data_IF_270435076211
#
_entry.id   IF_270435076211
#
_cell.length_a   1.000
_cell.length_b   1.000
_cell.length_c   1.000
_cell.angle_alpha   90.00
_cell.angle_beta   90.00
_cell.angle_gamma   90.00
#
_symmetry.space_group_name_H-M   'P 1'
#
loop_
_entity.id
_entity.type
_entity.pdbx_description
1 polymer ?
#
# COMPACT_ATOMS: atom_id res chain seq x y z
N UNK A 1 61.19 -34.15 8.33
CA UNK A 1 60.26 -33.47 8.65
C UNK A 1 59.13 -33.97 7.46
N UNK A 2 57.91 -34.03 7.71
CA UNK A 2 56.96 -34.09 6.82
C UNK A 2 56.91 -32.51 6.22
N UNK A 3 56.58 -32.37 5.18
CA UNK A 3 56.29 -30.93 4.78
C UNK A 3 54.99 -30.85 4.46
N UNK A 4 54.66 -30.44 5.78
CA UNK A 4 52.87 -30.01 6.24
C UNK A 4 52.46 -29.18 4.98
N UNK A 5 51.45 -29.38 4.38
CA UNK A 5 50.77 -28.97 3.21
C UNK A 5 49.92 -27.43 3.60
N UNK A 6 50.23 -26.68 2.52
CA UNK A 6 50.09 -25.06 2.29
C UNK A 6 48.33 -25.16 3.36
N UNK A 7 47.62 -25.82 3.29
CA UNK A 7 45.99 -25.87 3.98
C UNK A 7 45.87 -26.77 5.43
N UNK A 8 46.79 -27.42 5.96
CA UNK A 8 47.45 -27.80 6.85
C UNK A 8 47.69 -26.74 8.16
N UNK A 9 48.75 -26.03 7.54
CA UNK A 9 48.90 -25.17 8.55
C UNK A 9 48.00 -24.20 8.74
N UNK A 10 47.44 -23.27 7.41
CA UNK A 10 46.35 -22.72 7.67
C UNK A 10 44.99 -22.89 8.26
N UNK A 11 44.59 -24.18 8.33
CA UNK A 11 43.95 -24.79 9.07
C UNK A 11 44.16 -24.73 10.49
N UNK A 12 45.67 -24.77 10.86
CA UNK A 12 45.89 -24.80 12.41
C UNK A 12 45.81 -23.29 12.73
N UNK A 13 46.29 -22.66 12.37
CA UNK A 13 45.79 -21.07 12.65
C UNK A 13 44.75 -20.85 12.56
N UNK A 14 44.17 -21.30 11.92
CA UNK A 14 42.08 -20.41 12.04
C UNK A 14 41.72 -20.93 13.18
N UNK A 15 42.19 -22.15 13.77
CA UNK A 15 41.71 -23.29 14.91
C UNK A 15 42.47 -22.07 16.11
N UNK A 16 43.55 -22.03 16.43
CA UNK A 16 44.66 -21.35 17.40
C UNK A 16 44.16 -19.66 17.48
N UNK A 17 43.37 -19.44 16.27
CA UNK A 17 42.94 -17.75 16.44
C UNK A 17 40.95 -17.74 16.23
N UNK A 18 40.06 -18.51 16.45
CA UNK A 18 39.46 -19.01 16.34
C UNK A 18 38.66 -17.86 17.08
N UNK A 19 38.82 -17.91 18.17
CA UNK A 19 38.24 -16.65 19.27
C UNK A 19 38.44 -15.47 18.96
N UNK A 20 39.90 -15.27 18.80
CA UNK A 20 39.96 -13.87 18.18
C UNK A 20 39.56 -13.02 17.11
N UNK A 21 39.15 -14.39 15.93
CA UNK A 21 38.13 -14.27 14.28
C UNK A 21 36.95 -13.91 15.23
N UNK A 22 36.33 -14.72 16.16
CA UNK A 22 34.97 -14.40 16.30
C UNK A 22 34.82 -13.29 17.20
N UNK A 23 35.55 -12.59 17.82
CA UNK A 23 35.47 -11.37 18.72
C UNK A 23 36.16 -10.28 17.79
N UNK A 24 36.41 -10.45 16.44
CA UNK A 24 36.37 -9.50 15.22
C UNK A 24 37.82 -8.82 15.92
N UNK A 25 38.90 -9.03 16.94
CA UNK A 25 40.44 -8.75 17.60
C UNK A 25 40.97 -8.89 16.49
N UNK A 26 41.19 -10.26 15.76
CA UNK A 26 42.17 -10.09 14.22
C UNK A 26 40.98 -10.31 13.29
N UNK A 27 41.62 -9.43 12.17
CA UNK A 27 40.98 -9.69 10.98
C UNK A 27 41.31 -10.87 9.55
N UNK A 28 40.68 -11.27 9.08
CA UNK A 28 40.92 -12.25 8.43
C UNK A 28 42.54 -11.99 7.32
N UNK A 29 42.61 -10.80 6.63
CA UNK A 29 44.25 -10.25 6.02
C UNK A 29 44.71 -9.99 7.58
N UNK A 30 44.77 -9.83 8.83
CA UNK A 30 45.66 -9.73 9.68
C UNK A 30 45.90 -11.14 10.26
N UNK A 31 45.64 -12.31 9.95
CA UNK A 31 45.97 -13.53 10.31
C UNK A 31 46.38 -14.02 9.07
N UNK A 32 46.04 -13.76 8.12
CA UNK A 32 47.06 -14.00 6.49
C UNK A 32 48.55 -13.45 6.77
N UNK A 33 48.45 -11.95 6.84
CA UNK A 33 49.87 -11.62 7.31
C UNK A 33 50.68 -12.33 8.68
N UNK A 34 49.82 -12.62 9.55
CA UNK A 34 51.05 -13.61 10.70
C UNK A 34 51.67 -15.08 9.80
N UNK A 35 50.54 -15.65 8.85
CA UNK A 35 50.73 -16.67 8.53
C UNK A 35 51.69 -16.62 7.05
N UNK A 36 51.82 -15.22 6.93
CA UNK A 36 53.01 -15.16 5.96
C UNK A 36 54.10 -14.88 6.28
N UNK A 37 53.74 -14.04 7.52
CA UNK A 37 55.32 -13.71 8.36
C UNK A 37 56.08 -15.14 8.59
N UNK A 38 55.33 -15.86 9.22
CA UNK A 38 55.76 -17.44 9.78
C UNK A 38 56.48 -18.36 8.55
N UNK A 39 55.29 -18.20 7.51
CA UNK A 39 55.68 -19.38 6.37
C UNK A 39 55.85 -18.80 5.31
N UNK A 40 56.49 -18.05 5.03
CA UNK A 40 57.29 -16.83 3.71
C UNK A 40 57.56 -17.44 2.30
N UNK A 41 57.56 -18.74 2.55
CA UNK A 41 58.30 -19.65 1.73
C UNK A 41 57.15 -20.56 0.96
N UNK A 42 56.39 -20.63 1.52
CA UNK A 42 54.72 -21.48 1.42
C UNK A 42 53.85 -20.81 0.94
N UNK A 43 53.63 -19.25 0.69
CA UNK A 43 52.63 -18.72 0.37
C UNK A 43 53.74 -17.24 -0.96
N UNK A 44 52.89 -17.18 -2.19
CA UNK A 44 53.34 -16.43 -3.16
C UNK A 44 53.46 -15.01 -2.30
N UNK A 45 51.87 -14.00 -1.36
CA UNK A 45 52.25 -13.15 -0.93
C UNK A 45 51.01 -13.73 0.45
N UNK A 46 50.71 -12.34 1.03
CA UNK A 46 49.75 -11.92 1.85
C UNK A 46 48.65 -12.59 1.33
N UNK A 47 47.84 -12.45 0.16
CA UNK A 47 46.95 -12.21 -0.33
C UNK A 47 46.71 -13.86 -1.06
N UNK A 48 47.83 -14.48 -0.99
CA UNK A 48 47.57 -15.77 -1.46
C UNK A 48 47.23 -16.39 -0.37
N UNK A 49 47.88 -16.10 1.09
CA UNK A 49 47.67 -16.38 1.93
C UNK A 49 46.27 -16.36 2.92
N UNK A 50 45.53 -15.57 2.32
CA UNK A 50 44.30 -14.50 2.88
C UNK A 50 43.21 -15.53 1.73
N UNK A 51 43.73 -16.20 0.68
CA UNK A 51 42.86 -16.38 0.15
C UNK A 51 42.43 -17.92 0.85
N UNK A 52 43.44 -18.72 0.79
CA UNK A 52 43.39 -19.62 2.04
C UNK A 52 43.09 -19.72 3.35
N UNK A 53 43.27 -18.51 4.07
CA UNK A 53 42.16 -18.51 5.12
C UNK A 53 40.96 -18.37 5.21
N UNK A 54 40.39 -17.35 4.02
CA UNK A 54 38.82 -17.39 3.17
C UNK A 54 38.09 -18.89 3.07
N UNK A 55 39.26 -19.87 2.13
CA UNK A 55 38.56 -20.87 2.18
C UNK A 55 38.38 -21.89 3.25
N UNK A 56 38.82 -21.74 4.30
CA UNK A 56 38.24 -22.26 5.85
C UNK A 56 37.65 -21.50 6.53
N UNK A 57 37.30 -20.32 6.12
CA UNK A 57 36.55 -19.44 7.08
C UNK A 57 35.30 -19.38 6.47
N UNK A 58 34.94 -19.50 5.23
CA UNK A 58 33.61 -19.23 4.51
C UNK A 58 33.64 -17.75 3.52
N UNK A 59 34.79 -17.13 3.10
CA UNK A 59 34.08 -16.16 2.43
C UNK A 59 34.02 -15.97 1.61
N UNK A 60 34.73 -17.07 0.08
CA UNK A 60 34.21 -17.05 -1.12
C UNK A 60 33.17 -18.72 -1.18
N UNK A 61 32.18 -18.22 -1.24
CA UNK A 61 31.03 -18.70 -2.21
C UNK A 61 30.77 -20.43 -2.10
N UNK A 62 32.23 -21.19 -2.00
CA UNK A 62 32.36 -22.52 -1.77
C UNK A 62 31.51 -23.29 -0.47
N UNK A 63 30.29 -23.26 -0.42
CA UNK A 63 30.12 -23.80 1.11
C UNK A 63 30.20 -25.19 0.67
N UNK A 64 31.32 -25.39 0.47
CA UNK A 64 31.48 -27.12 -0.35
C UNK A 64 32.00 -27.68 0.39
N UNK A 65 32.21 -27.32 1.66
CA UNK A 65 32.87 -28.40 3.02
C UNK A 65 31.63 -28.53 3.57
N UNK A 66 30.83 -29.51 4.03
CA UNK A 66 29.65 -30.04 4.98
C UNK A 66 30.28 -29.48 6.54
N UNK A 67 31.43 -29.47 6.98
CA UNK A 67 31.79 -29.86 7.47
C UNK A 67 33.00 -28.51 8.29
N UNK A 68 32.88 -27.60 7.82
CA UNK A 68 33.66 -25.98 8.04
C UNK A 68 33.14 -25.47 9.35
N UNK A 69 33.33 -25.59 10.37
CA UNK A 69 33.04 -24.57 11.52
C UNK A 69 32.73 -23.60 11.17
N UNK A 70 33.05 -22.51 9.94
CA UNK A 70 32.76 -21.68 9.46
C UNK A 70 31.89 -21.02 8.30
N UNK A 71 30.85 -21.87 8.86
CA UNK A 71 29.38 -21.91 7.74
C UNK A 71 29.25 -20.41 7.83
N UNK A 72 28.36 -19.87 6.66
CA UNK A 72 28.07 -18.27 6.63
C UNK A 72 27.13 -18.60 7.78
N UNK A 73 26.18 -19.40 8.11
CA UNK A 73 25.86 -19.29 9.44
C UNK A 73 26.57 -19.18 10.46
N UNK A 74 27.25 -19.17 11.01
CA UNK A 74 28.49 -19.02 12.20
C UNK A 74 28.78 -17.61 11.92
N UNK A 75 28.95 -17.35 10.45
CA UNK A 75 29.21 -15.29 9.87
C UNK A 75 27.92 -14.85 10.44
N UNK A 76 26.68 -15.11 9.99
CA UNK A 76 25.13 -14.14 10.15
C UNK A 76 24.98 -14.40 11.65
N UNK A 77 25.25 -15.44 12.71
CA UNK A 77 24.84 -15.25 13.96
C UNK A 77 26.19 -14.62 14.86
N UNK A 78 27.58 -14.28 14.25
CA UNK A 78 28.51 -13.40 14.96
C UNK A 78 28.04 -12.53 14.59
N UNK A 79 27.57 -11.84 13.45
CA UNK A 79 27.17 -10.41 13.19
C UNK A 79 26.19 -9.79 13.83
N UNK A 80 25.10 -10.95 14.25
CA UNK A 80 23.40 -10.49 14.55
C UNK A 80 24.31 -10.03 15.96
N UNK A 81 25.60 -11.26 16.93
CA UNK A 81 25.70 -10.76 18.45
C UNK A 81 26.67 -9.31 18.20
N UNK A 82 27.19 -8.78 17.49
CA UNK A 82 28.63 -7.83 17.43
C UNK A 82 27.59 -6.69 17.12
N UNK A 83 26.80 -6.70 16.42
CA UNK A 83 26.04 -5.13 15.67
C UNK A 83 24.51 -5.30 16.32
N UNK A 84 23.63 -5.17 17.10
CA UNK A 84 22.16 -4.28 17.23
C UNK A 84 22.78 -3.53 16.23
N UNK A 85 21.50 -3.78 15.58
CA UNK A 85 21.04 -2.20 15.11
C UNK A 85 19.92 -1.69 15.14
N UNK A 86 20.16 -0.17 15.52
CA UNK A 86 19.16 0.54 16.01
C UNK A 86 17.46 0.11 15.91
N UNK A 87 16.50 0.24 17.02
CA UNK A 87 15.26 -0.23 16.54
C UNK A 87 14.40 0.32 15.90
N UNK A 88 14.03 -0.36 14.85
CA UNK A 88 13.16 0.90 13.54
C UNK A 88 11.88 1.32 14.37
N UNK A 89 11.83 2.40 13.88
CA UNK A 89 10.33 2.95 14.39
C UNK A 89 9.70 2.99 13.34
N UNK A 90 9.69 2.39 12.35
CA UNK A 90 8.87 2.68 11.53
C UNK A 90 7.56 1.61 11.17
N UNK A 91 6.16 1.84 11.16
CA UNK A 91 4.94 1.26 11.37
C UNK A 91 4.71 0.82 9.83
N UNK A 92 5.26 -0.47 9.95
CA UNK A 92 4.42 -1.70 9.06
C UNK A 92 2.87 -1.17 8.82
N UNK A 93 2.70 -0.77 7.42
CA UNK A 93 1.49 -0.88 6.93
C UNK A 93 0.82 -2.02 6.48
N UNK A 94 -0.19 -2.42 7.16
CA UNK A 94 -0.74 -4.04 6.85
C UNK A 94 -2.01 -3.35 6.21
N UNK A 95 -1.94 -3.97 4.89
CA UNK A 95 -3.45 -4.22 3.94
C UNK A 95 -4.27 -4.27 4.92
N UNK A 96 -5.27 -3.75 4.45
CA UNK A 96 -6.88 -4.53 5.30
C UNK A 96 -7.93 -5.10 4.05
N UNK A 97 -7.89 -6.48 4.97
CA UNK A 97 -8.58 -7.36 4.36
C UNK A 97 -9.93 -7.43 4.40
N UNK A 98 -10.96 -7.88 3.13
CA UNK A 98 -12.24 -7.55 3.15
C UNK A 98 -12.61 -9.25 3.50
N UNK A 99 -13.94 -9.81 3.89
CA UNK A 99 -14.68 -10.76 3.94
C UNK A 99 -14.61 -11.62 2.35
N UNK A 100 -14.64 -12.54 2.21
CA UNK A 100 -14.72 -13.16 0.59
C UNK A 100 -16.24 -13.72 1.05
N UNK A 101 -16.66 -14.24 0.10
CA UNK A 101 -17.45 -14.86 0.13
C UNK A 101 -19.24 -13.86 0.03
N UNK A 102 -18.67 -12.68 -0.46
CA UNK A 102 -20.18 -11.44 -0.05
C UNK A 102 -20.21 -10.75 -1.54
N UNK A 103 -21.40 -9.84 -1.53
CA UNK A 103 -21.48 -8.99 -2.63
C UNK A 103 -21.20 -8.03 -2.16
N UNK A 104 -20.48 -6.87 -2.39
CA UNK A 104 -20.27 -5.55 -2.26
C UNK A 104 -20.58 -4.04 -3.90
N UNK A 105 -21.35 -3.47 -2.99
CA UNK A 105 -21.67 -2.44 -4.13
C UNK A 105 -20.54 -1.32 -3.68
N UNK A 106 -19.17 -1.21 -4.30
CA UNK A 106 -18.37 -0.10 -4.46
C UNK A 106 -18.63 1.28 -4.94
N UNK A 107 -18.77 2.25 -4.06
CA UNK A 107 -18.76 3.65 -4.40
C UNK A 107 -18.11 4.36 -3.99
N UNK A 108 -17.36 5.05 -5.11
CA UNK A 108 -16.20 6.20 -5.30
C UNK A 108 -16.64 7.80 -5.36
N UNK A 109 -15.62 8.95 -4.70
CA UNK A 109 -15.99 10.08 -5.42
C UNK A 109 -17.17 10.30 -5.59
N UNK A 110 -17.70 10.96 -4.18
CA UNK A 110 -19.43 11.11 -4.38
C UNK A 110 -19.57 12.75 -3.70
N UNK A 111 -18.35 13.17 -3.12
CA UNK A 111 -17.92 14.59 -2.88
C UNK A 111 -18.83 15.33 -2.44
N UNK A 112 -19.86 14.89 -1.35
CA UNK A 112 -21.13 15.51 -0.48
C UNK A 112 -20.24 16.26 0.08
N UNK A 113 -20.84 18.05 -0.32
CA UNK A 113 -22.68 18.30 -0.37
C UNK A 113 -22.55 18.44 -2.27
N UNK A 114 -21.22 18.48 -3.15
CA UNK A 114 -21.98 18.28 -4.44
C UNK A 114 -21.71 17.20 -5.33
N UNK A 115 -22.74 16.03 -4.74
CA UNK A 115 -23.33 14.99 -5.20
C UNK A 115 -24.26 15.22 -6.15
N UNK A 116 -24.21 14.16 -7.61
CA UNK A 116 -25.57 13.99 -7.99
C UNK A 116 -26.21 12.91 -7.27
N UNK A 117 -27.48 13.54 -6.92
CA UNK A 117 -28.68 12.85 -5.87
C UNK A 117 -29.05 11.85 -6.88
N UNK A 118 -29.23 11.59 -8.18
CA UNK A 118 -30.02 10.67 -9.36
C UNK A 118 -28.78 9.84 -9.88
N UNK A 119 -27.39 10.12 -9.59
CA UNK A 119 -26.99 8.98 -10.18
C UNK A 119 -26.22 8.34 -8.92
N UNK A 120 -26.60 8.83 -7.49
CA UNK A 120 -25.97 8.47 -6.64
C UNK A 120 -26.92 7.21 -5.79
N UNK A 121 -28.34 7.99 -6.30
CA UNK A 121 -29.25 7.06 -5.92
C UNK A 121 -29.58 5.67 -6.77
N UNK A 122 -29.41 6.16 -8.00
CA UNK A 122 -29.49 4.64 -9.35
C UNK A 122 -28.64 4.05 -8.94
N UNK A 123 -26.94 4.40 -8.27
CA UNK A 123 -25.74 3.01 -7.99
C UNK A 123 -26.54 2.11 -6.66
N UNK A 124 -27.41 3.15 -5.43
CA UNK A 124 -27.75 2.53 -4.52
C UNK A 124 -28.73 1.35 -5.19
N UNK A 125 -29.57 2.01 -5.72
CA UNK A 125 -30.64 1.22 -5.72
C UNK A 125 -30.15 -0.08 -6.81
N UNK A 126 -29.50 0.02 -7.78
CA UNK A 126 -28.67 -1.26 -8.48
C UNK A 126 -28.27 -1.89 -8.00
N UNK A 127 -27.07 -1.70 -6.59
CA UNK A 127 -26.44 -2.38 -6.00
C UNK A 127 -27.50 -3.32 -5.14
N UNK A 128 -28.33 -2.64 -4.28
CA UNK A 128 -29.50 -3.59 -3.39
C UNK A 128 -30.53 -4.26 -4.72
N UNK A 129 -30.97 -3.94 -6.14
CA UNK A 129 -31.37 -5.43 -6.57
C UNK A 129 -30.39 -6.46 -7.33
N UNK A 130 -28.96 -6.07 -7.25
CA UNK A 130 -27.86 -7.23 -7.55
C UNK A 130 -27.88 -7.91 -6.44
N UNK A 131 -28.26 -7.73 -5.10
CA UNK A 131 -28.37 -8.33 -4.03
C UNK A 131 -26.84 -8.06 -3.61
N UNK A 132 -26.18 -6.93 -3.73
CA UNK A 132 -24.65 -6.46 -2.74
C UNK A 132 -25.86 -6.46 -1.08
N UNK A 133 -24.82 -6.93 -0.48
CA UNK A 133 -25.15 -7.10 1.21
C UNK A 133 -24.02 -6.02 1.88
N UNK A 134 -23.07 -5.70 1.43
CA UNK A 134 -21.90 -5.20 1.84
C UNK A 134 -21.91 -4.22 0.64
N UNK A 135 -21.28 -2.56 1.22
CA UNK A 135 -21.02 -1.67 0.49
C UNK A 135 -19.62 -0.91 1.10
N UNK A 136 -19.38 -0.88 0.04
CA UNK A 136 -17.60 -0.41 0.34
C UNK A 136 -17.64 1.32 -0.31
N UNK A 137 -17.17 2.47 0.56
CA UNK A 137 -17.29 3.55 -0.22
C UNK A 137 -15.90 3.83 0.15
N UNK A 138 -15.07 3.84 -1.33
CA UNK A 138 -13.66 3.95 -1.78
C UNK A 138 -13.01 5.43 -1.93
N UNK A 139 -13.10 6.54 -0.82
CA UNK A 139 -12.77 7.50 -0.60
C UNK A 139 -13.36 8.46 -1.92
N UNK A 140 -13.09 9.53 -0.78
CA UNK A 140 -14.29 11.07 -1.59
C UNK A 140 -15.12 10.82 -1.45
N UNK A 141 -15.84 10.59 -0.29
CA UNK A 141 -17.56 10.70 -0.08
C UNK A 141 -17.49 12.44 0.37
N UNK A 142 -16.86 12.85 1.33
CA UNK A 142 -17.08 13.49 1.80
C UNK A 142 -15.88 14.74 1.06
N UNK A 143 -16.13 16.33 0.32
CA UNK A 143 -15.05 17.10 -0.34
C UNK A 143 -14.41 17.43 0.43
N UNK A 144 -14.45 17.62 1.10
CA UNK A 144 -13.88 18.91 2.34
C UNK A 144 -13.73 20.35 1.39
N UNK A 145 -14.52 20.43 1.55
CA UNK A 145 -14.70 21.77 0.30
C UNK A 145 -13.53 23.17 1.04
N UNK A 146 -14.11 23.30 2.10
CA UNK A 146 -13.17 24.31 3.47
C UNK A 146 -11.75 24.25 3.90
N UNK A 147 -11.54 22.72 3.68
CA UNK A 147 -10.06 22.52 4.02
C UNK A 147 -9.52 22.10 2.27
N UNK A 148 -10.13 23.39 1.52
CA UNK A 148 -8.93 23.09 -0.15
C UNK A 148 -7.99 23.01 0.11
N UNK A 149 -6.97 23.75 -1.17
CA UNK A 149 -5.78 24.80 -0.82
C UNK A 149 -6.13 25.21 -2.56
N UNK A 150 -7.10 25.06 -2.82
CA UNK A 150 -7.36 25.46 -4.18
C UNK A 150 -8.01 26.35 -4.14
N UNK A 151 -7.76 27.76 -4.99
CA UNK A 151 -9.05 28.76 -4.90
C UNK A 151 -10.15 28.81 -5.19
N UNK A 152 -10.98 28.85 -4.16
CA UNK A 152 -12.66 28.66 -4.37
C UNK A 152 -13.74 29.88 -4.22
N UNK A 153 -14.50 29.80 -4.99
CA UNK A 153 -15.53 30.88 -5.34
C UNK A 153 -15.86 32.24 -3.37
N UNK A 154 -15.29 32.72 -3.23
CA UNK A 154 -15.50 33.48 -1.92
C UNK A 154 -17.42 33.47 -1.97
N UNK A 155 -18.21 33.26 -2.86
CA UNK A 155 -19.55 33.72 -2.62
C UNK A 155 -20.39 31.90 -2.28
N UNK A 156 -19.69 30.96 -2.52
CA UNK A 156 -20.03 29.78 -2.28
C UNK A 156 -19.99 29.16 -0.70
N UNK A 157 -18.88 30.01 -0.48
CA UNK A 157 -18.52 29.75 1.46
C UNK A 157 -19.84 30.17 2.03
N UNK A 158 -20.73 31.55 1.39
CA UNK A 158 -21.49 32.13 2.05
C UNK A 158 -22.81 30.95 2.12
N UNK A 159 -23.05 29.97 1.16
CA UNK A 159 -24.00 29.31 1.49
C UNK A 159 -24.28 27.96 1.52
N UNK A 160 -23.19 27.60 2.50
CA UNK A 160 -22.96 26.51 3.62
C UNK A 160 -21.61 26.15 4.53
N UNK A 161 -21.87 25.86 5.43
CA UNK A 161 -20.62 25.61 6.25
C UNK A 161 -19.77 24.35 6.44
N UNK A 162 -18.79 24.40 6.69
CA UNK A 162 -17.95 22.74 7.18
C UNK A 162 -19.08 22.23 7.83
N UNK A 163 -19.74 22.69 9.33
CA UNK A 163 -20.93 22.31 9.88
C UNK A 163 -21.91 21.13 8.58
N UNK A 164 -22.04 22.12 7.58
CA UNK A 164 -23.31 21.59 6.77
C UNK A 164 -22.66 20.37 6.43
N UNK A 165 -21.23 20.83 6.06
CA UNK A 165 -20.65 19.76 4.87
C UNK A 165 -20.61 18.17 6.19
N UNK A 166 -20.72 18.15 7.02
CA UNK A 166 -20.45 17.55 8.52
C UNK A 166 -21.70 16.49 8.14
N UNK A 167 -22.93 17.52 8.28
CA UNK A 167 -23.78 16.75 8.75
C UNK A 167 -24.67 15.74 7.47
N UNK A 168 -24.64 16.96 6.54
CA UNK A 168 -24.76 15.93 5.17
C UNK A 168 -23.94 14.68 4.80
N UNK A 169 -22.53 14.45 5.20
CA UNK A 169 -21.66 13.35 5.61
C UNK A 169 -22.70 12.44 6.41
N UNK A 170 -22.76 13.18 7.35
CA UNK A 170 -23.50 12.21 8.40
C UNK A 170 -24.85 11.71 7.97
N UNK A 171 -25.51 12.40 7.84
CA UNK A 171 -26.84 12.06 7.25
C UNK A 171 -26.74 10.71 5.42
N UNK A 172 -25.90 10.65 4.93
CA UNK A 172 -25.64 10.37 4.01
C UNK A 172 -25.14 8.32 4.62
N UNK A 173 -24.17 8.81 5.54
CA UNK A 173 -23.79 7.70 5.96
C UNK A 173 -24.92 6.33 7.06
N UNK A 174 -25.62 7.16 7.60
CA UNK A 174 -26.41 6.70 8.12
C UNK A 174 -27.52 6.38 7.77
N UNK A 175 -28.14 6.83 6.14
CA UNK A 175 -28.53 6.15 5.61
C UNK A 175 -28.20 5.12 4.63
N UNK A 176 -27.09 5.11 4.26
CA UNK A 176 -26.72 3.58 3.51
C UNK A 176 -26.32 2.92 4.86
N UNK A 177 -26.30 2.88 5.84
CA UNK A 177 -26.09 2.20 7.08
C UNK A 177 -27.46 1.51 7.45
N UNK A 178 -28.75 1.75 6.79
CA UNK A 178 -29.61 1.04 6.77
C UNK A 178 -29.98 0.44 5.77
N UNK A 179 -29.73 0.18 4.75
CA UNK A 179 -29.44 -0.25 3.47
C UNK A 179 -28.64 -1.50 3.37
N UNK A 180 -27.49 -1.92 3.64
CA UNK A 180 -26.55 -2.96 3.84
C UNK A 180 -26.20 -3.36 4.79
N UNK A 181 -26.06 -4.64 5.16
CA UNK A 181 -25.72 -5.55 6.29
C UNK A 181 -24.05 -4.93 6.93
N UNK A 182 -23.63 -4.18 6.07
CA UNK A 182 -22.04 -3.99 6.72
C UNK A 182 -21.67 -2.58 6.03
N UNK A 183 -21.07 -1.56 6.53
CA UNK A 183 -20.36 -0.01 5.69
C UNK A 183 -18.89 -0.15 5.62
N UNK A 184 -18.08 -0.05 4.98
CA UNK A 184 -16.68 0.36 4.98
C UNK A 184 -16.32 1.54 4.12
N UNK A 185 -15.56 1.82 4.97
CA UNK A 185 -15.53 3.47 4.45
C UNK A 185 -13.89 3.83 4.62
N UNK A 186 -13.41 3.80 3.18
CA UNK A 186 -11.67 3.90 2.65
C UNK A 186 -11.71 5.46 2.85
N UNK A 187 -10.90 6.35 3.52
CA UNK A 187 -10.44 7.66 3.48
C UNK A 187 -9.82 7.93 2.07
N UNK A 188 -10.16 9.00 1.05
CA UNK A 188 -9.23 9.15 -0.11
C UNK A 188 -8.63 10.50 0.13
N UNK A 189 -7.88 11.04 -0.93
CA UNK A 189 -7.43 12.03 -0.42
C UNK A 189 -8.11 13.66 0.14
N UNK A 190 -9.27 13.46 -0.29
CA UNK A 190 -10.49 14.78 -0.01
C UNK A 190 -10.34 14.86 1.65
N UNK A 191 -10.83 13.25 2.10
CA UNK A 191 -10.67 13.20 3.50
C UNK A 191 -9.70 13.42 4.50
N UNK A 192 -8.28 13.42 4.16
CA UNK A 192 -6.86 13.40 3.98
C UNK A 192 -6.78 14.65 4.44
N UNK A 193 -7.44 15.73 3.84
CA UNK A 193 -7.15 17.38 3.36
C UNK A 193 -7.30 17.69 5.00
N UNK A 194 -8.37 17.02 5.56
CA UNK A 194 -9.41 17.45 6.80
C UNK A 194 -7.81 17.21 8.18
N UNK A 195 -7.05 15.81 7.75
CA UNK A 195 -6.03 16.22 8.80
C UNK A 195 -4.94 16.70 8.50
N UNK A 196 -4.22 17.39 6.72
CA UNK A 196 -3.67 17.92 6.58
C UNK A 196 -3.89 19.52 6.97
N UNK A 197 -4.76 19.91 7.33
CA UNK A 197 -5.50 21.08 7.96
C UNK A 197 -5.05 21.43 9.33
N UNK A 198 -5.48 20.44 10.31
CA UNK A 198 -5.38 20.35 11.27
C UNK A 198 -3.84 20.66 11.37
N UNK A 199 -2.87 19.71 10.91
CA UNK A 199 -1.52 19.63 11.21
C UNK A 199 -0.79 21.17 10.88
N UNK A 200 -1.61 21.64 9.54
CA UNK A 200 -0.52 23.36 9.26
C UNK A 200 -1.68 24.16 10.39
N UNK A 201 -2.63 24.01 10.76
CA UNK A 201 -3.43 25.22 11.51
C UNK A 201 -3.59 25.33 12.33
N UNK A 202 -3.36 24.23 12.91
CA UNK A 202 -4.06 23.31 14.17
C UNK A 202 -3.36 22.70 15.08
N UNK A 203 -2.08 22.71 15.18
CA UNK A 203 -0.93 21.69 15.69
C UNK A 203 -1.27 20.73 16.61
N UNK A 204 -1.38 21.82 17.71
CA UNK A 204 -2.08 21.85 19.01
C UNK A 204 -3.17 20.93 19.59
N UNK A 205 -4.30 21.31 18.46
CA UNK A 205 -5.38 20.86 18.24
C UNK A 205 -5.11 18.86 17.41
N UNK A 206 -4.57 18.77 16.81
CA UNK A 206 -4.58 17.91 15.51
C UNK A 206 -3.74 16.58 16.36
N UNK A 207 -3.75 16.90 17.81
CA UNK A 207 -3.49 16.08 19.36
C UNK A 207 -4.32 15.09 19.84
N UNK A 208 -5.45 15.89 20.05
CA UNK A 208 -6.91 15.12 20.60
C UNK A 208 -7.61 14.41 19.11
N UNK A 209 -8.13 13.13 19.56
CA UNK A 209 -8.35 12.16 18.66
C UNK A 209 -10.01 12.70 18.39
N UNK A 210 -10.83 13.45 19.61
CA UNK A 210 -11.89 14.22 18.60
C UNK A 210 -12.11 15.00 17.82
N UNK A 211 -11.02 15.58 16.89
CA UNK A 211 -10.49 16.33 15.97
C UNK A 211 -10.49 15.38 14.86
N UNK A 212 -10.25 13.81 14.77
CA UNK A 212 -9.67 12.93 13.76
C UNK A 212 -10.98 12.87 13.26
N UNK A 213 -11.49 12.73 11.82
CA UNK A 213 -12.73 12.99 10.76
C UNK A 213 -13.56 11.62 11.28
N UNK A 214 -13.07 10.50 11.42
CA UNK A 214 -13.67 9.47 11.65
C UNK A 214 -14.60 9.51 12.80
N UNK A 215 -14.30 10.28 13.98
CA UNK A 215 -14.54 10.40 15.27
C UNK A 215 -15.93 11.93 15.04
N UNK A 216 -15.39 12.93 14.01
CA UNK A 216 -16.36 13.44 13.88
C UNK A 216 -17.63 13.23 12.99
N UNK A 217 -17.39 11.72 12.22
CA UNK A 217 -18.30 11.63 11.32
C UNK A 217 -18.70 10.62 12.59
N UNK A 218 -18.30 9.76 13.74
CA UNK A 218 -18.89 9.11 14.09
C UNK A 218 -18.90 7.64 13.59
N UNK A 219 -18.11 7.45 13.30
CA UNK A 219 -17.94 6.03 12.34
C UNK A 219 -18.25 4.73 13.09
N UNK A 220 -17.12 4.86 14.34
CA UNK A 220 -17.39 3.80 15.53
C UNK A 220 -18.98 3.56 16.06
N UNK A 221 -19.66 4.42 16.44
CA UNK A 221 -20.57 4.62 16.77
C UNK A 221 -21.86 4.31 15.81
N UNK A 222 -21.64 4.20 14.68
CA UNK A 222 -22.66 3.96 13.59
C UNK A 222 -21.92 2.58 13.04
N UNK A 223 -21.42 2.03 13.85
CA UNK A 223 -20.88 0.50 13.41
C UNK A 223 -20.45 0.44 11.95
N UNK A 224 -19.72 1.59 11.45
CA UNK A 224 -18.75 1.64 9.77
C UNK A 224 -17.31 1.96 10.16
N UNK A 225 -17.06 0.44 9.46
CA UNK A 225 -15.38 0.05 9.47
C UNK A 225 -14.86 1.38 8.85
N UNK A 226 -14.00 1.97 9.62
CA UNK A 226 -13.15 2.80 8.98
C UNK A 226 -11.88 1.77 8.02
N UNK A 227 -11.01 2.71 7.17
CA UNK A 227 -9.88 2.16 6.41
C UNK A 227 -9.15 3.19 6.52
N UNK A 228 -7.95 3.76 6.77
CA UNK A 228 -7.31 4.79 6.72
C UNK A 228 -6.65 5.31 5.55
N UNK A 229 -6.83 6.11 4.74
CA UNK A 229 -6.06 6.94 3.30
C UNK A 229 -5.04 6.05 2.94
N UNK A 230 -3.89 5.59 4.18
CA UNK A 230 -2.91 4.92 3.35
C UNK A 230 -2.93 3.88 3.47
N UNK A 231 -4.06 2.93 3.94
CA UNK A 231 -4.26 1.46 3.83
C UNK A 231 -4.74 0.73 2.26
N UNK A 232 -4.35 -0.31 2.12
CA UNK A 232 -4.91 -0.73 0.22
C UNK A 232 -5.92 -1.86 1.08
N UNK A 233 -7.07 -1.88 0.79
CA UNK A 233 -8.09 -2.94 0.62
C UNK A 233 -7.83 -4.24 -0.07
N UNK A 234 -8.14 -5.30 0.39
CA UNK A 234 -8.17 -6.41 -0.27
C UNK A 234 -9.17 -7.28 -0.37
N UNK A 235 -10.02 -7.54 -1.33
CA UNK A 235 -10.85 -8.85 -1.37
C UNK A 235 -10.71 -9.87 -2.27
N UNK A 236 -10.40 -11.31 -1.86
CA UNK A 236 -9.49 -11.89 -1.96
C UNK A 236 -8.02 -11.68 -2.80
N UNK A 237 -8.15 -11.86 -4.18
CA UNK A 237 -7.27 -11.67 -5.19
C UNK A 237 -7.35 -10.32 -5.73
N UNK A 238 -8.51 -9.23 -5.24
CA UNK A 238 -8.43 -7.89 -5.79
C UNK A 238 -7.98 -7.29 -4.55
N UNK A 239 -7.24 -6.27 -5.47
CA UNK A 239 -6.86 -5.13 -4.36
C UNK A 239 -7.66 -3.89 -4.87
N UNK A 240 -7.54 -3.18 -4.06
CA UNK A 240 -9.09 -2.07 -4.00
C UNK A 240 -7.96 -0.96 -3.18
N UNK A 241 -8.18 0.37 -3.78
CA UNK A 241 -7.79 1.42 -3.36
C UNK A 241 -8.51 2.72 -4.40
N UNK A 242 -8.00 3.96 -3.62
CA UNK A 242 -8.80 5.11 -4.04
C UNK A 242 -8.19 5.52 -5.35
N UNK A 243 -6.77 5.53 -5.50
CA UNK A 243 -5.91 5.37 -6.72
C UNK A 243 -4.90 7.17 -6.27
N UNK A 244 -5.29 8.14 -5.36
CA UNK A 244 -4.07 8.58 -5.04
C UNK A 244 -2.96 8.01 -4.52
N UNK A 245 -2.69 7.05 -3.89
CA UNK A 245 -2.07 6.12 -3.31
C UNK A 245 -0.46 6.07 -4.30
N UNK A 246 -0.92 6.34 -5.40
CA UNK A 246 0.07 5.93 -6.51
C UNK A 246 0.83 6.81 -7.16
N UNK A 247 1.62 7.74 -6.72
CA UNK A 247 2.36 8.40 -7.26
C UNK A 247 2.85 8.10 -8.75
N UNK A 248 2.73 9.32 -9.16
CA UNK A 248 3.22 9.59 -10.95
C UNK A 248 2.06 9.29 -12.32
N UNK A 249 2.83 9.89 -13.32
CA UNK A 249 1.77 9.54 -14.17
C UNK A 249 1.10 8.57 -14.68
N UNK A 250 -0.01 8.20 -14.63
CA UNK A 250 -1.13 7.30 -15.64
C UNK A 250 -1.75 7.92 -16.68
N UNK A 251 -1.96 7.45 -17.62
CA UNK A 251 -2.73 7.57 -18.35
C UNK A 251 -3.70 7.95 -18.33
N UNK A 252 -4.25 9.50 -18.53
CA UNK A 252 -5.22 10.42 -18.51
C UNK A 252 -6.94 9.25 -19.45
N UNK A 253 -6.29 9.37 -20.16
CA UNK A 253 -6.91 8.89 -21.28
C UNK A 253 -7.63 7.11 -21.11
N UNK A 254 -6.95 6.24 -20.28
CA UNK A 254 -7.86 5.12 -19.59
C UNK A 254 -6.90 4.92 -18.22
N UNK A 255 -7.65 5.00 -17.53
CA UNK A 255 -7.24 4.67 -16.10
C UNK A 255 -6.85 3.37 -15.85
N UNK A 256 -7.31 2.43 -15.80
CA UNK A 256 -7.22 1.07 -15.86
C UNK A 256 -6.55 1.08 -16.67
N UNK A 257 -5.62 0.69 -17.33
CA UNK A 257 -4.76 0.55 -18.67
C UNK A 257 -3.31 1.24 -17.59
N UNK A 258 -3.53 2.43 -17.13
CA UNK A 258 -2.61 2.95 -16.94
C UNK A 258 -1.96 2.25 -15.42
N UNK A 259 -3.50 2.13 -14.67
CA UNK A 259 -3.07 1.44 -13.16
C UNK A 259 -2.65 0.20 -13.67
N UNK A 260 -2.84 -0.84 -14.52
CA UNK A 260 -2.38 -2.38 -14.94
C UNK A 260 -0.81 -1.93 -15.32
N UNK A 261 -0.10 -1.26 -15.86
CA UNK A 261 1.26 -1.28 -15.80
C UNK A 261 2.00 -0.59 -14.61
N UNK A 262 1.69 0.08 -13.77
CA UNK A 262 2.21 0.08 -12.60
C UNK A 262 2.05 -1.53 -10.96
N UNK A 263 0.24 -1.92 -11.57
CA UNK A 263 0.27 -2.78 -10.14
C UNK A 263 0.52 -4.16 -10.60
N UNK A 264 0.54 -4.78 -12.17
CA UNK A 264 0.51 -5.84 -12.40
C UNK A 264 -0.03 -6.46 -11.92
N UNK A 265 -1.22 -6.44 -10.94
CA UNK A 265 -2.34 -7.30 -10.28
C UNK A 265 -3.67 -6.68 -10.39
N UNK A 266 -4.89 -7.62 -10.71
CA UNK A 266 -6.39 -6.84 -10.58
C UNK A 266 -6.68 -5.95 -9.04
N UNK A 267 -6.61 -4.93 -9.84
CA UNK A 267 -6.85 -3.75 -8.96
C UNK A 267 -8.25 -2.83 -9.47
N UNK A 268 -8.76 -2.47 -8.56
CA UNK A 268 -10.15 -1.58 -8.67
C UNK A 268 -9.28 -0.15 -7.92
N UNK A 269 -10.17 0.95 -8.65
CA UNK A 269 -9.60 2.31 -8.07
C UNK A 269 -11.32 3.45 -8.84
N UNK A 270 -10.54 4.18 -7.91
CA UNK A 270 -11.88 5.40 -8.32
C UNK A 270 -10.80 6.81 -8.82
N UNK A 271 -10.88 7.90 -7.92
CA UNK A 271 -10.18 9.52 -7.79
C UNK A 271 -10.01 9.63 -9.42
N UNK A 272 -10.40 9.10 -10.65
CA UNK A 272 -9.98 9.65 -11.68
C UNK A 272 -11.61 10.29 -12.41
N UNK A 273 -12.52 10.04 -11.61
CA UNK A 273 -13.89 10.22 -12.38
C UNK A 273 -13.81 9.51 -13.42
N UNK A 274 -13.16 8.61 -14.30
CA UNK A 274 -13.79 8.27 -15.04
C UNK A 274 -14.18 6.42 -15.48
N UNK A 275 -15.23 5.90 -15.80
CA UNK A 275 -15.30 4.16 -15.73
C UNK A 275 -14.34 3.73 -17.00
N UNK A 276 -13.48 2.86 -16.73
CA UNK A 276 -12.71 2.53 -17.60
C UNK A 276 -12.51 0.46 -17.24
N UNK A 277 -12.08 -0.03 -18.40
CA UNK A 277 -11.91 -1.57 -17.75
C UNK A 277 -10.40 -1.84 -18.43
N UNK A 278 -9.53 -2.68 -17.79
CA UNK A 278 -8.57 -3.15 -18.69
C UNK A 278 -8.56 -4.91 -18.35
N UNK A 279 -8.39 -6.03 -19.63
CA UNK A 279 -8.11 -7.05 -18.98
C UNK A 279 -6.63 -7.65 -20.13
N UNK A 280 -6.02 -7.96 -19.27
CA UNK A 280 -5.01 -8.44 -19.58
C UNK A 280 -4.19 -9.95 -18.82
N UNK A 281 -4.22 -11.25 -19.99
CA UNK A 281 -3.20 -12.32 -19.47
C UNK A 281 -1.80 -11.89 -19.14
N UNK A 282 -1.15 -12.60 -18.18
CA UNK A 282 0.20 -12.90 -18.39
C UNK A 282 0.97 -13.83 -19.03
N UNK A 283 1.86 -14.00 -19.26
CA UNK A 283 2.82 -15.30 -19.63
C UNK A 283 3.10 -16.50 -18.73
N UNK A 284 2.33 -15.88 -17.44
CA UNK A 284 2.10 -17.24 -16.07
C UNK A 284 0.87 -17.87 -16.15
N UNK A 285 -0.13 -17.47 -16.66
CA UNK A 285 -1.45 -18.06 -17.36
C UNK A 285 -2.66 -16.84 -16.22
N UNK A 286 -2.22 -16.12 -15.42
CA UNK A 286 -3.15 -15.01 -14.87
C UNK A 286 -3.97 -14.43 -15.76
N UNK A 287 -4.91 -13.97 -15.44
CA UNK A 287 -5.92 -13.15 -16.10
C UNK A 287 -6.16 -12.00 -14.66
N UNK A 288 -5.43 -10.77 -15.73
CA UNK A 288 -5.77 -9.54 -14.47
C UNK A 288 -6.66 -8.80 -15.05
N UNK A 289 -7.43 -8.24 -14.12
CA UNK A 289 -8.58 -7.72 -14.79
C UNK A 289 -8.20 -5.81 -13.66
N UNK A 290 -8.39 -4.93 -14.34
CA UNK A 290 -8.54 -3.56 -13.78
C UNK A 290 -9.34 -2.54 -14.07
N UNK A 291 -10.12 -2.28 -12.97
CA UNK A 291 -11.19 -1.08 -12.88
C UNK A 291 -11.05 -0.03 -12.45
N UNK A 292 -11.27 1.04 -13.30
CA UNK A 292 -11.64 2.52 -12.78
C UNK A 292 -12.79 2.53 -11.98
N UNK A 293 -13.72 3.08 -11.42
CA UNK A 293 -15.45 3.45 -11.67
C UNK A 293 -15.00 4.69 -11.94
N UNK A 294 -16.33 5.59 -12.08
CA UNK A 294 -16.74 6.28 -12.79
C UNK A 294 -16.85 7.57 -11.18
N UNK A 295 -17.25 8.53 -11.01
CA UNK A 295 -17.44 9.71 -9.65
C UNK A 295 -19.27 9.60 -9.71
N UNK A 296 -19.36 9.90 -8.44
CA UNK A 296 -21.16 10.32 -8.77
C UNK A 296 -21.20 11.73 -7.76
N UNK A 297 -20.34 12.64 -8.37
CA UNK A 297 -20.24 13.99 -8.33
C UNK A 297 -21.10 14.91 -9.01
N UNK A 298 -21.24 15.86 -8.69
CA UNK A 298 -21.32 16.44 -10.19
C UNK A 298 -20.10 16.54 -11.57
N UNK A 299 -20.82 17.01 -12.28
CA UNK A 299 -19.98 16.55 -13.44
C UNK A 299 -20.12 18.11 -13.87
N UNK A 300 -20.23 18.69 -13.21
CA UNK A 300 -20.02 20.49 -13.35
C UNK A 300 -19.72 21.18 -11.96
N UNK A 301 -18.15 20.65 -12.10
CA UNK A 301 -17.90 21.41 -10.86
C UNK A 301 -17.37 23.12 -10.79
N UNK A 302 -17.46 24.06 -9.62
CA UNK A 302 -17.32 25.44 -9.95
C UNK A 302 -15.95 25.58 -10.27
N UNK A 303 -15.21 25.27 -9.97
CA UNK A 303 -13.80 25.27 -9.72
C UNK A 303 -13.15 25.27 -11.28
N UNK A 304 -13.86 24.51 -11.86
CA UNK A 304 -13.87 24.26 -13.35
C UNK A 304 -14.91 25.06 -14.34
N UNK A 305 -15.79 25.36 -14.54
CA UNK A 305 -16.99 25.78 -15.20
C UNK A 305 -17.42 25.65 -16.19
N UNK A 306 -15.61 26.04 -16.91
CA UNK A 306 -15.47 25.99 -18.64
C UNK A 306 -14.59 24.86 -18.83
N UNK A 307 -13.87 24.27 -18.51
CA UNK A 307 -13.03 23.47 -18.48
C UNK A 307 -14.16 22.12 -19.04
N UNK A 308 -13.28 21.65 -21.22
CA UNK A 308 -13.71 20.08 -20.59
C UNK A 308 -13.60 19.02 -19.40
N UNK A 309 -14.33 18.54 -18.81
CA UNK A 309 -13.95 17.32 -17.63
C UNK A 309 -13.74 16.00 -18.86
N UNK A 310 -13.34 15.04 -18.23
CA UNK A 310 -13.49 13.63 -19.02
C UNK A 310 -14.42 12.84 -17.71
N UNK A 311 -15.17 13.44 -17.11
CA UNK A 311 -15.87 12.98 -16.07
C UNK A 311 -16.92 11.93 -16.34
N UNK A 312 -17.15 10.78 -15.63
CA UNK A 312 -19.07 10.84 -16.29
C UNK A 312 -19.17 9.62 -14.84
N UNK A 313 -20.28 9.56 -14.54
CA UNK A 313 -21.10 8.90 -13.51
C UNK A 313 -20.89 7.27 -13.85
N UNK A 314 -20.76 6.80 -12.47
CA UNK A 314 -20.44 5.17 -12.64
C UNK A 314 -20.20 4.84 -10.84
N UNK A 315 -20.25 3.22 -11.06
CA UNK A 315 -19.69 2.22 -9.95
C UNK A 315 -19.85 1.14 -10.12
N UNK A 316 -19.17 0.66 -9.47
CA UNK A 316 -19.41 -1.15 -9.04
C UNK A 316 -19.86 -1.82 -8.55
N UNK A 317 -20.24 -3.38 -9.03
CA UNK A 317 -20.41 -4.49 -8.17
C UNK A 317 -19.33 -5.34 -8.14
N UNK A 318 -19.30 -5.74 -6.86
CA UNK A 318 -18.26 -7.04 -6.77
C UNK A 318 -18.65 -8.64 -6.18
N UNK A 319 -18.55 -8.95 -6.81
CA UNK A 319 -19.14 -11.03 -6.19
C UNK A 319 -17.96 -11.63 -5.87
N UNK A 320 -17.33 -11.59 -4.82
CA UNK A 320 -16.25 -12.61 -4.47
C UNK A 320 -16.50 -13.67 -4.08
N UNK A 321 -15.80 -14.55 -4.20
CA UNK A 321 -15.43 -16.04 -3.85
C UNK A 321 -14.92 -16.29 -2.46
N UNK A 322 -15.03 -17.68 -1.97
CA UNK A 322 -14.53 -18.40 -0.76
C UNK A 322 -12.67 -18.40 -1.38
N UNK A 323 -12.45 -19.02 -2.21
CA UNK A 323 -11.02 -19.30 -3.06
C UNK A 323 -11.10 -18.25 -3.56
N UNK A 324 -11.40 -16.74 -2.89
CA UNK A 324 -10.69 -15.39 -3.17
C UNK A 324 -10.73 -15.02 -4.82
N UNK A 325 -11.16 -15.31 -5.58
CA UNK A 325 -11.66 -15.50 -6.85
C UNK A 325 -12.76 -14.43 -7.11
N UNK A 326 -13.40 -13.64 -7.64
CA UNK A 326 -14.08 -12.48 -7.97
C UNK A 326 -14.60 -12.16 -9.32
N UNK A 327 -15.90 -11.55 -9.52
CA UNK A 327 -16.47 -10.89 -10.44
C UNK A 327 -16.77 -9.66 -10.60
N UNK A 328 -16.59 -8.51 -11.21
CA UNK A 328 -16.51 -7.22 -10.98
C UNK A 328 -17.72 -7.09 -12.46
N UNK A 329 -18.87 -5.85 -11.88
CA UNK A 329 -19.43 -5.25 -13.18
C UNK A 329 -19.41 -3.38 -12.53
N UNK A 330 -18.55 -3.72 -13.93
CA UNK A 330 -17.94 -1.95 -13.80
C UNK A 330 -18.68 -1.02 -14.66
N UNK A 331 -19.87 -0.31 -14.15
CA UNK A 331 -21.23 -0.20 -14.71
C UNK A 331 -20.99 1.50 -15.10
N UNK A 332 -21.76 2.26 -15.91
CA UNK A 332 -21.78 3.30 -16.08
C UNK A 332 -23.26 3.64 -15.80
N UNK A 333 -23.52 5.46 -15.47
CA UNK A 333 -24.93 5.71 -14.82
C UNK A 333 -25.13 7.21 -15.79
N UNK A 334 -26.07 7.01 -16.82
CA UNK A 334 -26.29 7.70 -17.53
C UNK A 334 -28.35 8.08 -17.76
N UNK A 335 -28.42 9.11 -17.32
CA UNK A 335 -29.68 10.01 -17.07
C UNK A 335 -30.64 8.80 -16.17
N UNK A 336 -29.77 8.79 -14.95
CA UNK A 336 -30.60 7.41 -14.01
C UNK A 336 -30.55 5.83 -13.98
N UNK A 337 -29.52 5.11 -15.76
CA UNK A 337 -29.57 4.57 -15.94
C UNK A 337 -28.51 3.74 -15.35
N UNK A 338 -28.23 2.70 -15.16
CA UNK A 338 -27.18 2.12 -14.63
C UNK A 338 -26.73 0.64 -16.19
N UNK A 339 -25.39 1.17 -17.11
CA UNK A 339 -25.55 0.09 -17.70
C UNK A 339 -24.20 0.12 -18.10
#
# INVERSE_FOLDING_TARGET
MPILQKGEIVLQFVKDYEEKLREGQISKKGLARLIYKDYPDLFKDVEDARECVRRYTGAKGDGSSPNSPYTLKSTIEHGQKAHKLPQSLAQDKKDFILPTGKKYLILSDIHLPFHDEEALQSALDYGIAQGCTELYLNGDVMDNYWTTRFTTDPRLIKTFTIETEINQTKQFLNYVNTLFDKVYYKFGNHENRWRLHLWKNADKLSHLNTFDLENVLELATNEITYISDSRIARLGKLTIMHGHEIYGTYSPVNPAKGMFNKMLCSTMLGHFHQTSTHHQGTGKGDKIGVFSTGCLCTLTPDYSPLAYIKWNHGAATVESFEDGTFQVDNFRIINGKCL
#
